data_IF_534526685624
#
_entry.id   IF_534526685624
#
_cell.length_a   1.000
_cell.length_b   1.000
_cell.length_c   1.000
_cell.angle_alpha   90.00
_cell.angle_beta   90.00
_cell.angle_gamma   90.00
#
_symmetry.space_group_name_H-M   'P 1'
#
loop_
_entity.id
_entity.type
_entity.pdbx_description
1 polymer ?
#
# COMPACT_ATOMS: atom_id res chain seq x y z
N UNK A 1 -47.93 31.34 -32.91
CA UNK A 1 -46.91 31.41 -31.83
C UNK A 1 -45.39 31.42 -31.66
N UNK A 2 -44.18 32.21 -31.62
CA UNK A 2 -43.53 31.83 -32.05
C UNK A 2 -42.31 30.87 -31.53
N UNK A 3 -41.54 30.37 -32.60
CA UNK A 3 -40.21 29.78 -32.43
C UNK A 3 -39.26 31.03 -31.94
N UNK A 4 -38.75 30.73 -30.76
CA UNK A 4 -37.18 31.83 -30.71
C UNK A 4 -36.07 30.67 -30.59
N UNK A 5 -35.12 30.66 -32.08
CA UNK A 5 -33.92 30.65 -32.01
C UNK A 5 -33.16 32.03 -30.92
N UNK A 6 -32.20 30.99 -29.80
CA UNK A 6 -31.37 31.93 -29.22
C UNK A 6 -29.67 31.11 -29.85
N UNK A 7 -29.50 32.97 -30.77
CA UNK A 7 -28.35 32.94 -31.54
C UNK A 7 -27.11 32.94 -30.61
N UNK A 8 -26.17 32.26 -29.91
CA UNK A 8 -25.02 32.60 -29.58
C UNK A 8 -23.92 33.14 -29.60
N UNK A 9 -23.87 34.14 -29.87
CA UNK A 9 -22.19 34.42 -31.02
C UNK A 9 -21.06 34.65 -29.87
N UNK A 10 -20.09 33.74 -30.65
CA UNK A 10 -18.63 33.73 -30.15
C UNK A 10 -17.98 35.04 -30.20
N UNK A 11 -17.35 35.60 -28.86
CA UNK A 11 -16.63 36.78 -29.44
C UNK A 11 -15.06 35.80 -29.24
N UNK A 12 -14.44 36.40 -30.16
CA UNK A 12 -12.82 35.70 -30.17
C UNK A 12 -12.17 37.44 -29.55
N UNK A 13 -11.14 37.29 -28.67
CA UNK A 13 -10.14 38.17 -28.41
C UNK A 13 -8.72 37.91 -28.58
N UNK A 14 -8.42 37.85 -30.21
CA UNK A 14 -6.90 38.17 -30.64
C UNK A 14 -6.49 39.62 -30.23
N UNK A 15 -5.86 39.92 -29.35
CA UNK A 15 -4.39 40.15 -29.87
C UNK A 15 -2.65 39.77 -29.65
N UNK A 16 -2.17 39.23 -30.15
CA UNK A 16 -0.94 40.11 -31.19
C UNK A 16 -0.06 40.78 -29.96
N UNK A 17 1.81 40.58 -30.63
CA UNK A 17 2.58 39.96 -30.89
C UNK A 17 3.72 40.75 -30.81
N UNK A 18 5.12 40.04 -30.92
CA UNK A 18 6.61 40.67 -30.61
C UNK A 18 7.30 39.61 -29.24
N UNK A 19 8.06 39.38 -29.50
CA UNK A 19 9.24 38.62 -30.32
C UNK A 19 10.29 37.76 -29.70
N UNK A 20 11.17 36.89 -30.27
CA UNK A 20 12.09 36.04 -29.89
C UNK A 20 13.00 36.19 -29.42
N UNK A 21 14.10 35.55 -28.52
CA UNK A 21 15.35 35.82 -28.35
C UNK A 21 16.00 33.90 -28.66
N UNK A 22 16.15 34.06 -29.98
CA UNK A 22 17.05 32.81 -29.59
C UNK A 22 18.62 33.08 -29.34
N UNK A 23 19.43 32.12 -29.23
CA UNK A 23 21.34 32.41 -28.71
C UNK A 23 22.00 31.81 -27.60
N UNK A 24 22.81 30.90 -27.37
CA UNK A 24 23.47 30.48 -28.21
C UNK A 24 24.11 29.02 -27.34
N UNK A 25 24.54 27.97 -27.93
CA UNK A 25 25.61 27.14 -27.76
C UNK A 25 26.64 27.55 -27.81
N UNK A 26 27.67 27.06 -26.94
CA UNK A 26 29.23 27.47 -26.84
C UNK A 26 29.56 26.63 -26.54
N UNK A 27 30.75 25.99 -27.25
CA UNK A 27 31.55 24.81 -27.04
C UNK A 27 32.71 25.41 -27.25
N UNK A 28 33.88 25.45 -27.01
CA UNK A 28 35.08 25.86 -27.04
C UNK A 28 36.13 25.27 -25.74
N UNK A 29 37.62 24.71 -26.15
CA UNK A 29 38.33 23.66 -25.83
C UNK A 29 39.35 23.90 -24.71
N UNK A 30 39.46 23.04 -24.08
CA UNK A 30 41.40 22.75 -23.81
C UNK A 30 42.14 23.78 -23.11
N UNK A 31 42.45 23.53 -21.78
CA UNK A 31 44.44 23.78 -21.44
C UNK A 31 44.61 22.72 -20.39
N UNK A 32 45.34 22.02 -20.68
CA UNK A 32 46.65 21.60 -20.21
C UNK A 32 47.38 22.39 -19.64
N UNK A 33 47.78 22.05 -18.39
CA UNK A 33 49.16 22.44 -17.64
C UNK A 33 48.81 22.09 -15.71
N UNK A 34 49.28 21.67 -15.31
CA UNK A 34 51.06 20.77 -15.15
C UNK A 34 50.80 20.14 -13.79
N UNK A 35 51.91 19.15 -14.25
CA UNK A 35 52.42 17.68 -13.35
C UNK A 35 53.05 18.37 -12.32
N UNK A 36 52.51 18.48 -10.82
CA UNK A 36 52.96 18.41 -9.60
C UNK A 36 53.11 17.43 -8.80
N UNK A 37 54.24 16.29 -8.69
CA UNK A 37 54.70 15.50 -7.66
C UNK A 37 54.34 15.59 -6.28
N UNK A 38 53.31 15.53 -6.03
CA UNK A 38 53.18 15.09 -4.05
C UNK A 38 53.64 13.64 -3.81
N UNK A 39 54.21 13.34 -3.12
CA UNK A 39 54.50 12.36 -2.22
C UNK A 39 53.69 11.20 -1.90
N UNK A 40 53.25 10.05 -1.86
CA UNK A 40 52.40 9.18 -1.40
C UNK A 40 53.00 8.85 0.15
N UNK A 41 52.30 9.66 0.85
CA UNK A 41 52.72 8.76 2.65
C UNK A 41 51.71 7.53 2.30
N UNK A 42 52.22 6.46 3.39
CA UNK A 42 51.30 5.48 3.35
C UNK A 42 50.40 5.43 4.19
N UNK A 43 49.01 6.13 4.26
CA UNK A 43 47.88 5.60 4.93
C UNK A 43 47.52 4.43 4.83
N UNK A 44 47.73 3.65 5.96
CA UNK A 44 46.98 2.51 5.31
C UNK A 44 45.31 2.49 5.53
N UNK A 45 44.97 1.51 4.75
CA UNK A 45 43.00 2.07 4.45
C UNK A 45 42.67 1.22 5.57
N UNK A 46 42.12 2.09 6.76
CA UNK A 46 41.09 1.92 7.26
C UNK A 46 39.73 1.71 6.60
N UNK A 47 39.38 0.40 6.51
CA UNK A 47 38.25 -0.32 6.16
C UNK A 47 37.45 0.20 6.95
N UNK A 48 36.98 1.51 6.51
CA UNK A 48 35.08 1.68 6.71
C UNK A 48 34.58 0.70 6.11
N UNK A 49 34.27 -0.60 6.85
CA UNK A 49 32.98 -1.21 6.25
C UNK A 49 31.74 -0.25 6.46
N UNK A 50 31.66 -0.23 4.80
CA UNK A 50 30.28 0.11 4.93
C UNK A 50 29.11 -0.83 5.35
N UNK A 51 28.29 -0.33 6.32
CA UNK A 51 27.33 -1.27 6.79
C UNK A 51 26.24 -1.27 5.19
N UNK A 52 26.16 -1.80 4.06
CA UNK A 52 25.32 -1.78 3.65
C UNK A 52 25.04 -3.60 4.09
N UNK A 53 24.22 -3.52 5.34
CA UNK A 53 23.86 -4.66 5.85
C UNK A 53 22.54 -4.69 4.66
N UNK A 54 22.91 -5.99 3.59
CA UNK A 54 21.71 -6.37 2.74
C UNK A 54 20.24 -6.40 4.21
N UNK A 55 19.68 -5.36 3.77
CA UNK A 55 18.26 -5.94 4.51
C UNK A 55 17.46 -6.61 4.11
N UNK A 56 17.77 -7.86 3.63
CA UNK A 56 16.63 -8.85 2.52
C UNK A 56 15.85 -9.75 2.97
N UNK A 57 14.92 -9.90 3.20
CA UNK A 57 13.94 -11.09 4.03
C UNK A 57 14.60 -12.12 4.14
N UNK A 58 15.87 -13.00 3.63
CA UNK A 58 16.25 -13.84 3.43
C UNK A 58 14.91 -14.80 1.99
N UNK A 59 15.07 -15.60 1.86
CA UNK A 59 14.73 -16.60 0.65
C UNK A 59 13.11 -16.79 1.33
N UNK A 60 12.00 -16.59 0.49
CA UNK A 60 10.94 -16.20 1.06
C UNK A 60 10.35 -17.72 1.00
N UNK A 61 9.63 -18.03 1.78
CA UNK A 61 8.71 -19.25 2.33
C UNK A 61 7.47 -19.18 1.28
N UNK A 62 6.97 -20.35 0.84
CA UNK A 62 5.66 -20.62 0.17
C UNK A 62 4.99 -21.63 1.01
N UNK A 63 3.15 -21.34 1.21
CA UNK A 63 2.68 -22.59 1.78
C UNK A 63 0.94 -22.25 1.08
N UNK A 64 0.23 -23.74 0.70
CA UNK A 64 -1.01 -23.66 0.54
C UNK A 64 -1.69 -23.17 1.60
N UNK A 65 -2.49 -21.82 0.98
CA UNK A 65 -3.56 -22.07 1.96
C UNK A 65 -4.60 -21.37 1.35
N UNK A 66 -5.64 -22.22 1.58
CA UNK A 66 -7.30 -21.80 0.59
C UNK A 66 -6.85 -22.10 -0.64
N UNK A 67 -7.04 -20.95 -1.62
CA UNK A 67 -6.83 -20.89 -3.20
C UNK A 67 -5.46 -20.58 -3.45
N UNK A 68 -4.82 -20.48 -2.66
CA UNK A 68 -3.27 -19.89 -3.21
C UNK A 68 -2.32 -20.63 -2.63
N UNK A 69 -1.25 -20.34 -3.58
CA UNK A 69 0.15 -20.70 -2.49
C UNK A 69 0.52 -19.28 -2.33
N UNK A 70 0.81 -19.12 -1.14
CA UNK A 70 1.58 -18.05 -0.88
C UNK A 70 2.66 -17.79 -0.66
N UNK A 71 3.48 -16.62 -1.29
CA UNK A 71 4.85 -16.18 -0.79
C UNK A 71 4.76 -15.28 0.53
N UNK A 72 5.83 -15.74 1.21
CA UNK A 72 5.73 -15.17 2.46
C UNK A 72 7.24 -14.85 2.99
N UNK A 73 7.58 -14.07 3.24
CA UNK A 73 9.17 -13.18 4.43
C UNK A 73 8.66 -13.86 5.63
N UNK A 74 9.38 -14.55 6.42
CA UNK A 74 9.72 -14.72 7.84
C UNK A 74 10.99 -14.28 8.40
N UNK A 75 10.90 -13.32 9.54
CA UNK A 75 11.68 -12.81 10.19
C UNK A 75 11.82 -13.06 11.98
N UNK A 76 12.82 -13.11 12.33
CA UNK A 76 12.41 -13.49 14.10
C UNK A 76 12.58 -15.06 14.58
N UNK A 77 12.33 -15.23 15.87
CA UNK A 77 12.26 -16.60 16.23
C UNK A 77 11.28 -17.41 15.81
N UNK A 78 11.46 -18.68 15.73
CA UNK A 78 10.01 -19.33 14.85
C UNK A 78 9.11 -19.76 16.35
N UNK A 79 9.42 -19.62 17.19
CA UNK A 79 8.45 -19.97 18.41
C UNK A 79 7.97 -18.26 19.39
N UNK A 80 8.32 -17.28 18.72
CA UNK A 80 7.89 -16.45 19.02
C UNK A 80 6.39 -16.17 19.17
N UNK A 81 6.19 -14.72 19.70
CA UNK A 81 4.49 -14.54 19.45
C UNK A 81 4.40 -14.06 17.94
N UNK A 82 3.52 -14.68 17.58
CA UNK A 82 3.02 -14.07 16.04
C UNK A 82 2.88 -12.41 15.57
N UNK A 83 3.38 -12.08 14.72
CA UNK A 83 2.74 -10.74 13.95
C UNK A 83 3.13 -10.77 12.83
N UNK A 84 1.76 -10.64 12.34
CA UNK A 84 1.29 -10.48 10.17
C UNK A 84 0.95 -9.30 9.59
N UNK A 85 2.20 -9.07 8.89
CA UNK A 85 2.19 -7.53 8.47
C UNK A 85 1.81 -7.63 6.89
N UNK A 86 0.85 -6.90 6.65
CA UNK A 86 -0.42 -6.92 5.86
C UNK A 86 -0.27 -5.60 4.63
N UNK A 87 0.69 -5.83 3.52
CA UNK A 87 0.71 -4.13 2.55
C UNK A 87 -0.12 -3.94 2.26
N UNK A 88 -0.23 -2.81 1.52
CA UNK A 88 -1.31 -2.23 0.24
C UNK A 88 -0.89 -2.01 -1.05
N UNK A 89 -1.95 -1.94 -1.75
CA UNK A 89 -1.39 -0.95 -3.31
C UNK A 89 -1.05 0.09 -3.23
N UNK A 90 -0.13 0.31 -4.83
CA UNK A 90 0.19 -0.53 -5.53
C UNK A 90 1.92 -0.76 -4.31
N UNK A 91 1.90 -1.39 -3.72
CA UNK A 91 3.20 -1.52 -2.61
C UNK A 91 3.77 -3.14 -2.52
N UNK A 92 4.39 -3.60 -1.98
CA UNK A 92 4.47 -4.95 -1.36
C UNK A 92 5.10 -5.19 -0.18
N UNK A 93 5.33 -6.25 0.39
CA UNK A 93 6.22 -7.01 1.69
C UNK A 93 7.46 -5.88 1.89
N UNK A 94 8.01 -5.22 1.09
CA UNK A 94 8.87 -4.12 1.36
C UNK A 94 8.47 -3.21 2.25
N UNK A 95 7.72 -2.73 2.29
CA UNK A 95 6.81 -1.52 3.02
C UNK A 95 7.57 -2.59 4.66
N UNK A 96 7.89 -3.69 4.77
CA UNK A 96 7.98 -3.91 6.08
C UNK A 96 9.58 -4.31 6.49
N UNK A 97 10.51 -4.13 5.12
CA UNK A 97 12.02 -3.97 5.25
C UNK A 97 12.69 -3.88 6.50
N UNK A 98 12.05 -2.91 7.22
CA UNK A 98 13.44 -2.28 8.34
C UNK A 98 11.87 -2.89 9.36
N UNK A 99 10.91 -2.62 9.33
CA UNK A 99 9.58 -3.05 10.51
C UNK A 99 10.33 -4.54 11.28
N UNK A 100 10.64 -5.52 10.25
CA UNK A 100 10.80 -6.71 10.89
C UNK A 100 11.84 -7.18 11.37
N UNK A 101 13.06 -6.86 11.49
CA UNK A 101 14.18 -6.34 12.28
C UNK A 101 13.63 -6.05 13.84
N UNK A 102 13.06 -4.74 13.28
CA UNK A 102 13.09 -4.06 14.68
C UNK A 102 12.06 -5.05 15.50
N UNK A 103 10.62 -5.98 15.02
CA UNK A 103 9.58 -6.66 16.06
C UNK A 103 10.29 -7.58 16.34
N UNK A 104 11.27 -8.30 15.55
CA UNK A 104 12.50 -9.57 15.50
C UNK A 104 13.22 -9.78 16.45
N UNK A 105 13.88 -8.49 17.01
CA UNK A 105 14.62 -8.10 18.00
C UNK A 105 13.82 -8.08 19.77
N UNK A 106 12.78 -7.53 19.45
CA UNK A 106 11.82 -7.83 20.66
C UNK A 106 11.13 -9.29 21.17
N UNK A 107 11.89 -10.26 20.03
CA UNK A 107 11.36 -11.91 20.11
C UNK A 107 9.69 -12.22 19.49
N UNK A 108 9.47 -11.22 18.63
CA UNK A 108 8.37 -11.69 17.21
C UNK A 108 8.65 -12.37 15.85
N UNK A 109 8.04 -13.45 15.90
CA UNK A 109 8.03 -14.47 14.93
C UNK A 109 7.14 -13.46 13.87
N UNK A 110 7.49 -12.46 12.25
CA UNK A 110 7.39 -11.75 11.88
C UNK A 110 6.93 -12.39 10.77
N UNK A 111 5.88 -12.36 10.13
CA UNK A 111 5.26 -13.08 8.88
C UNK A 111 4.79 -11.55 8.08
N UNK A 112 5.25 -11.95 7.18
CA UNK A 112 4.81 -10.99 5.92
C UNK A 112 4.67 -11.62 4.38
N UNK A 113 2.96 -11.91 4.33
CA UNK A 113 2.71 -12.62 2.90
C UNK A 113 2.79 -11.45 1.85
N UNK A 114 3.09 -11.91 0.51
CA UNK A 114 2.20 -11.05 -0.34
C UNK A 114 0.94 -11.51 -0.64
N UNK A 115 0.40 -10.22 -0.71
CA UNK A 115 -1.30 -10.42 -1.40
C UNK A 115 -1.23 -11.21 -2.72
N UNK A 116 -2.79 -11.89 -2.68
CA UNK A 116 -3.24 -12.09 -3.96
C UNK A 116 -2.61 -10.92 -5.09
N UNK A 117 -1.55 -11.52 -6.33
CA UNK A 117 -1.56 -10.67 -7.20
C UNK A 117 -0.61 -10.00 -6.79
N UNK A 118 0.48 -10.36 -6.23
CA UNK A 118 1.75 -9.44 -5.65
C UNK A 118 2.92 -10.73 -5.75
N UNK A 119 4.25 -10.32 -6.25
CA UNK A 119 5.43 -11.08 -5.97
C UNK A 119 4.83 -13.13 -6.24
N UNK A 120 5.40 -14.09 -5.55
CA UNK A 120 5.22 -15.12 -6.55
C UNK A 120 4.17 -15.61 -5.36
N UNK A 121 3.47 -15.00 -4.98
CA UNK A 121 1.48 -15.45 -4.26
C UNK A 121 1.41 -16.10 -5.37
N UNK A 122 0.77 -17.02 -5.82
CA UNK A 122 -0.25 -17.09 -7.01
C UNK A 122 -1.13 -18.28 -6.79
N UNK A 123 -2.26 -18.28 -7.85
CA UNK A 123 -3.59 -19.37 -7.85
C UNK A 123 -3.02 -20.64 -7.87
N UNK A 124 -3.44 -21.52 -7.08
CA UNK A 124 -3.73 -22.65 -6.92
C UNK A 124 -4.24 -23.58 -8.42
N UNK A 125 -5.32 -23.07 -8.98
CA UNK A 125 -6.14 -22.87 -10.07
C UNK A 125 -6.22 -21.88 -10.71
N UNK A 126 -5.82 -22.06 -12.08
CA UNK A 126 -5.91 -21.56 -13.14
C UNK A 126 -7.67 -21.08 -13.54
N UNK A 127 -8.60 -22.00 -12.58
CA UNK A 127 -9.88 -21.80 -13.31
C UNK A 127 -10.52 -20.92 -11.99
N UNK A 128 -10.02 -20.16 -10.72
CA UNK A 128 -9.78 -19.39 -9.69
C UNK A 128 -10.14 -18.06 -9.80
N UNK A 129 -11.27 -17.61 -10.28
CA UNK A 129 -11.53 -16.11 -10.44
C UNK A 129 -10.36 -14.89 -9.86
N UNK A 130 -9.35 -14.24 -10.35
CA UNK A 130 -8.56 -13.07 -10.03
C UNK A 130 -9.50 -12.08 -9.22
N UNK A 131 -10.27 -12.62 -7.71
CA UNK A 131 -10.82 -11.59 -7.72
C UNK A 131 -10.39 -10.81 -6.09
N UNK A 132 -10.84 -9.31 -6.87
CA UNK A 132 -9.89 -8.50 -5.65
C UNK A 132 -11.17 -8.19 -4.84
N UNK A 133 -12.32 -8.63 -4.40
CA UNK A 133 -12.78 -7.86 -3.29
C UNK A 133 -12.41 -8.15 -2.11
N UNK A 134 -12.73 -7.08 -1.17
CA UNK A 134 -12.43 -7.16 0.50
C UNK A 134 -12.39 -9.01 1.06
N UNK A 135 -13.56 -9.26 1.03
CA UNK A 135 -13.61 -10.47 2.03
C UNK A 135 -13.01 -11.54 1.08
N UNK A 136 -12.56 -11.30 -0.03
CA UNK A 136 -11.75 -12.88 -0.08
C UNK A 136 -10.11 -12.61 -0.05
N UNK A 137 -9.78 -10.98 0.52
CA UNK A 137 -8.03 -10.83 0.90
C UNK A 137 -8.06 -11.09 2.32
N UNK A 138 -9.27 -10.74 2.46
CA UNK A 138 -9.56 -10.84 4.33
C UNK A 138 -9.37 -13.01 4.97
N UNK A 139 -10.10 -13.39 3.42
CA UNK A 139 -9.86 -15.07 3.56
C UNK A 139 -8.65 -15.40 3.59
N UNK A 140 -7.88 -15.13 2.44
CA UNK A 140 -6.71 -15.35 2.83
C UNK A 140 -5.45 -15.16 3.61
N UNK A 141 -6.13 -13.91 4.18
CA UNK A 141 -5.39 -14.34 5.84
C UNK A 141 -5.67 -15.08 6.66
N UNK A 142 -7.17 -15.12 7.09
CA UNK A 142 -7.30 -16.17 7.43
C UNK A 142 -6.55 -17.89 7.71
N UNK A 143 -7.02 -18.05 5.99
CA UNK A 143 -6.22 -19.29 5.16
C UNK A 143 -4.66 -20.03 5.39
N UNK A 144 -3.91 -18.33 5.43
CA UNK A 144 -2.45 -18.32 6.16
C UNK A 144 -2.84 -18.89 6.93
N UNK A 145 -3.50 -18.68 8.04
CA UNK A 145 -3.06 -18.26 9.38
C UNK A 145 -3.18 -19.99 9.95
N UNK A 146 -3.99 -20.75 9.29
CA UNK A 146 -4.50 -22.05 9.26
C UNK A 146 -3.17 -23.01 8.43
N UNK A 147 -2.93 -22.65 7.52
CA UNK A 147 -1.99 -23.39 6.96
C UNK A 147 -0.79 -23.47 7.66
N UNK A 148 -0.36 -22.24 8.53
CA UNK A 148 0.95 -21.93 9.40
C UNK A 148 0.56 -22.38 10.82
N UNK A 149 -0.87 -23.12 11.19
CA UNK A 149 -1.12 -23.98 12.29
C UNK A 149 -1.13 -22.33 13.31
N UNK A 150 -1.59 -20.84 12.67
CA UNK A 150 -1.34 -20.07 13.90
C UNK A 150 -2.69 -19.37 14.21
N UNK A 151 -3.22 -19.73 15.65
CA UNK A 151 -4.15 -19.90 16.24
C UNK A 151 -4.32 -18.20 16.62
N UNK A 152 -3.37 -16.88 16.93
CA UNK A 152 -3.92 -16.10 17.13
C UNK A 152 -2.61 -15.08 16.72
N UNK A 153 -2.78 -13.84 15.94
CA UNK A 153 -1.48 -12.97 15.65
C UNK A 153 -1.78 -11.75 16.02
N UNK A 154 -0.76 -10.58 16.58
CA UNK A 154 -0.61 -9.46 15.99
C UNK A 154 -1.23 -8.66 14.71
N UNK A 155 -1.60 -7.92 13.97
CA UNK A 155 -1.91 -7.99 12.72
C UNK A 155 -1.55 -5.98 12.64
N UNK A 156 -0.99 -6.09 11.59
CA UNK A 156 -0.85 -4.80 11.39
C UNK A 156 -0.69 -4.60 9.79
N UNK A 157 -1.14 -3.52 9.37
CA UNK A 157 -1.48 -3.29 7.79
C UNK A 157 -1.60 -1.63 7.58
N UNK A 158 -1.52 -1.81 5.77
CA UNK A 158 -2.31 -0.32 5.87
C UNK A 158 -3.00 -0.29 4.14
N UNK A 159 -3.63 1.01 3.89
CA UNK A 159 -4.45 0.47 2.71
C UNK A 159 -5.23 -0.83 2.80
N UNK A 160 -4.83 -1.50 1.51
CA UNK A 160 -5.52 -3.04 1.45
C UNK A 160 -5.61 -3.55 2.47
N UNK A 161 -3.91 -4.14 3.24
CA UNK A 161 -3.63 -4.83 4.01
C UNK A 161 -4.64 -4.13 5.45
N UNK A 162 -4.82 -2.94 5.83
CA UNK A 162 -5.15 -2.71 6.93
C UNK A 162 -6.95 -2.93 6.82
N UNK A 163 -7.44 -2.77 5.89
CA UNK A 163 -8.79 -3.05 5.21
C UNK A 163 -9.15 -5.11 5.53
N UNK A 164 -7.84 -5.76 5.05
CA UNK A 164 -7.56 -6.72 5.09
C UNK A 164 -7.79 -7.26 6.64
N UNK A 165 -6.46 -6.71 7.76
CA UNK A 165 -6.52 -6.61 9.16
C UNK A 165 -7.87 -6.13 9.59
N UNK A 166 -8.24 -5.39 9.54
CA UNK A 166 -9.74 -4.92 10.02
C UNK A 166 -10.80 -5.43 9.44
N UNK A 167 -11.14 -6.06 8.48
CA UNK A 167 -11.71 -7.34 8.42
C UNK A 167 -11.99 -8.73 8.84
N UNK A 168 -10.91 -9.04 8.84
CA UNK A 168 -10.48 -10.35 9.99
C UNK A 168 -10.43 -9.91 11.82
N UNK A 169 -10.36 -8.78 12.12
CA UNK A 169 -10.53 -8.14 13.18
C UNK A 169 -11.89 -8.65 13.85
N UNK A 170 -12.50 -7.74 12.88
CA UNK A 170 -14.25 -7.76 13.06
C UNK A 170 -14.81 -9.20 12.76
N UNK A 171 -14.63 -10.17 12.37
CA UNK A 171 -15.19 -11.06 11.56
C UNK A 171 -14.23 -12.18 12.63
N UNK A 172 -13.29 -12.67 12.82
CA UNK A 172 -12.66 -13.74 13.89
C UNK A 172 -12.27 -12.81 14.99
N UNK A 173 -12.63 -12.11 15.58
CA UNK A 173 -11.83 -11.14 16.54
C UNK A 173 -11.00 -12.40 17.44
N UNK A 174 -11.29 -13.88 17.48
CA UNK A 174 -10.45 -14.81 18.22
C UNK A 174 -9.05 -14.91 17.33
N UNK A 175 -8.92 -14.73 16.42
CA UNK A 175 -7.58 -14.99 15.64
C UNK A 175 -6.83 -13.36 15.89
N UNK A 176 -7.53 -12.75 16.46
CA UNK A 176 -6.69 -11.23 16.36
C UNK A 176 -6.37 -10.87 18.21
N UNK A 177 -4.56 -10.98 18.15
CA UNK A 177 -4.54 -10.62 19.19
C UNK A 177 -4.83 -9.19 19.86
N UNK A 178 -4.33 -8.10 18.77
CA UNK A 178 -4.33 -6.90 18.54
C UNK A 178 -3.80 -6.64 17.20
N UNK A 179 -4.86 -4.73 17.13
CA UNK A 179 -4.37 -4.43 15.56
C UNK A 179 -3.91 -3.58 15.46
N UNK A 180 -3.08 -2.94 14.39
CA UNK A 180 -2.33 -1.79 13.94
C UNK A 180 -3.15 -1.72 12.52
N UNK A 181 -4.03 -0.49 12.24
CA UNK A 181 -4.78 -0.33 10.91
C UNK A 181 -4.47 1.48 10.98
N UNK A 182 -3.33 1.38 9.75
CA UNK A 182 -3.18 2.72 9.43
C UNK A 182 -4.86 3.15 8.26
N UNK A 183 -4.70 4.68 8.88
CA UNK A 183 -5.49 5.27 8.35
C UNK A 183 -7.05 4.89 9.04
N UNK A 184 -7.39 3.67 10.23
CA UNK A 184 -8.46 4.12 10.97
C UNK A 184 -9.55 2.52 10.46
N UNK A 185 -10.44 2.89 10.37
CA UNK A 185 -11.71 1.84 9.65
C UNK A 185 -11.60 1.85 8.36
N UNK A 186 -11.08 0.69 7.72
CA UNK A 186 -11.68 0.79 6.69
C UNK A 186 -12.28 -0.34 5.39
N UNK A 187 -13.37 -1.53 6.63
CA UNK A 187 -14.36 -1.76 6.48
C UNK A 187 -14.96 -1.02 5.34
N UNK A 188 -15.25 -0.98 4.10
CA UNK A 188 -16.06 -0.29 3.04
C UNK A 188 -17.33 -1.43 2.71
N UNK A 189 -18.41 -1.05 1.78
CA UNK A 189 -19.40 -1.54 1.24
C UNK A 189 -19.89 -0.92 -0.32
N UNK A 190 -20.62 -1.77 -1.34
CA UNK A 190 -20.86 -1.45 -2.54
C UNK A 190 -21.75 -0.37 -2.13
N UNK A 191 -22.55 -0.56 -1.33
CA UNK A 191 -24.15 0.75 -1.21
C UNK A 191 -23.04 1.98 -1.15
N UNK A 192 -22.17 2.35 -0.57
CA UNK A 192 -21.63 3.30 0.35
C UNK A 192 -20.64 3.66 -1.37
N UNK A 193 -20.26 2.51 -2.18
CA UNK A 193 -19.23 2.85 -2.89
C UNK A 193 -20.04 3.90 -4.04
N UNK A 194 -21.56 3.18 -4.55
CA UNK A 194 -22.31 4.20 -5.34
C UNK A 194 -22.59 5.75 -4.67
N UNK A 195 -22.27 5.94 -3.65
CA UNK A 195 -22.80 7.73 -3.91
C UNK A 195 -21.18 8.52 -3.65
N UNK A 196 -21.64 9.51 -4.75
CA UNK A 196 -20.65 10.65 -4.92
C UNK A 196 -20.25 11.18 -3.77
N UNK A 197 -18.72 11.91 -3.75
CA UNK A 197 -17.77 12.48 -2.97
C UNK A 197 -18.04 13.83 -3.28
N UNK A 198 -17.85 14.70 -2.23
CA UNK A 198 -17.57 16.23 -3.22
C UNK A 198 -15.88 15.80 -4.36
N UNK A 199 -16.05 16.82 -5.07
CA UNK A 199 -15.56 16.80 -6.11
C UNK A 199 -13.98 16.58 -5.80
N UNK A 200 -13.20 17.39 -4.76
CA UNK A 200 -11.76 17.43 -4.41
C UNK A 200 -11.58 16.02 -3.51
N UNK A 201 -12.42 15.03 -3.48
CA UNK A 201 -12.40 13.40 -2.66
C UNK A 201 -11.98 13.00 -4.05
N UNK A 202 -13.47 12.86 -5.09
CA UNK A 202 -13.03 12.05 -6.47
C UNK A 202 -11.80 12.25 -7.21
N UNK A 203 -11.34 13.61 -6.97
CA UNK A 203 -10.10 13.70 -7.54
C UNK A 203 -9.20 12.75 -6.53
N UNK A 204 -9.04 12.88 -5.48
CA UNK A 204 -8.03 11.96 -4.79
C UNK A 204 -8.28 10.02 -5.15
N UNK A 205 -9.61 10.12 -5.07
CA UNK A 205 -9.76 9.08 -5.69
C UNK A 205 -9.35 8.23 -7.27
N UNK A 206 -8.64 9.25 -7.79
CA UNK A 206 -8.73 9.32 -9.55
C UNK A 206 -8.89 7.93 -10.32
N UNK A 207 -7.81 7.80 -10.48
CA UNK A 207 -7.37 5.98 -9.90
C UNK A 207 -8.41 4.92 -10.39
N UNK A 208 -9.18 4.88 -9.14
CA UNK A 208 -10.45 4.02 -9.14
C UNK A 208 -11.70 4.19 -10.41
N UNK A 209 -11.69 5.81 -10.91
CA UNK A 209 -12.20 5.84 -12.01
C UNK A 209 -11.55 5.32 -13.23
N UNK A 210 -10.28 5.21 -13.56
CA UNK A 210 -9.58 4.99 -14.06
C UNK A 210 -9.79 3.59 -14.51
N UNK A 211 -9.66 2.42 -13.75
CA UNK A 211 -9.59 1.12 -13.33
C UNK A 211 -10.98 0.62 -13.80
N UNK A 212 -11.95 1.37 -13.49
CA UNK A 212 -13.34 1.55 -14.31
C UNK A 212 -13.82 1.42 -15.61
N UNK A 213 -12.55 1.76 -16.24
CA UNK A 213 -12.56 1.71 -17.67
C UNK A 213 -11.59 0.23 -18.38
N UNK A 214 -11.98 0.03 -20.12
CA UNK A 214 -11.07 -0.64 -20.61
C UNK A 214 -9.93 -0.13 -20.48
N UNK A 215 -9.87 1.33 -21.22
CA UNK A 215 -8.33 2.11 -21.64
C UNK A 215 -7.67 2.36 -20.15
N UNK A 216 -8.06 1.98 -18.94
CA UNK A 216 -7.68 2.17 -17.66
C UNK A 216 -7.26 1.27 -17.60
N UNK A 217 -7.81 -0.39 -17.20
CA UNK A 217 -7.13 -1.02 -17.31
C UNK A 217 -5.83 -1.75 -18.63
N UNK A 218 -5.89 -1.38 -20.03
CA UNK A 218 -5.03 -1.19 -20.72
C UNK A 218 -3.98 -0.66 -20.80
N UNK A 219 -4.33 0.78 -20.02
CA UNK A 219 -3.00 1.65 -19.44
C UNK A 219 -2.33 1.07 -18.48
N UNK A 220 -2.55 0.37 -17.44
CA UNK A 220 -2.21 0.23 -16.09
C UNK A 220 -1.69 -1.11 -16.93
N UNK A 221 -1.62 -2.08 -17.59
CA UNK A 221 -1.37 -3.08 -17.39
C UNK A 221 0.52 -2.53 -18.47
N UNK A 222 -0.16 -1.63 -19.36
CA UNK A 222 0.96 -1.36 -20.66
C UNK A 222 2.06 -0.59 -19.76
N UNK A 223 1.64 0.61 -18.69
CA UNK A 223 2.54 1.36 -18.14
C UNK A 223 2.58 0.82 -16.52
N UNK A 224 2.28 -0.16 -15.95
CA UNK A 224 2.30 -0.20 -14.58
C UNK A 224 3.16 0.03 -13.83
N UNK A 225 4.78 -0.03 -13.89
CA UNK A 225 5.61 0.49 -13.07
C UNK A 225 5.31 2.03 -13.17
N UNK A 226 5.53 2.63 -14.26
CA UNK A 226 5.16 4.36 -14.11
C UNK A 226 3.88 5.03 -13.88
N UNK A 227 2.96 3.83 -13.75
CA UNK A 227 1.73 4.42 -13.11
C UNK A 227 1.59 4.18 -11.29
N UNK A 228 1.96 3.02 -11.05
CA UNK A 228 2.91 2.79 -9.02
C UNK A 228 3.10 3.82 -9.14
N UNK A 229 4.40 4.07 -10.13
CA UNK A 229 5.32 5.57 -9.07
C UNK A 229 4.51 6.68 -9.27
N UNK A 230 3.82 6.87 -9.98
CA UNK A 230 2.68 7.96 -10.03
C UNK A 230 2.10 8.50 -8.53
N UNK A 231 1.44 6.80 -8.33
CA UNK A 231 0.64 6.75 -7.49
C UNK A 231 1.50 6.99 -5.94
N UNK A 232 2.30 6.13 -6.22
CA UNK A 232 3.71 6.84 -4.44
C UNK A 232 3.60 8.22 -4.29
N UNK A 233 4.74 8.26 -5.56
CA UNK A 233 4.54 10.44 -5.36
C UNK A 233 3.12 10.71 -5.13
N UNK A 234 2.22 10.98 -5.25
CA UNK A 234 1.34 11.59 -5.05
C UNK A 234 0.18 11.01 -3.17
N UNK A 235 0.79 9.66 -3.00
CA UNK A 235 0.37 9.18 -1.89
C UNK A 235 1.25 9.64 -0.89
N UNK A 236 2.54 9.78 -1.04
CA UNK A 236 3.75 10.04 -0.27
C UNK A 236 4.08 11.86 -0.29
N UNK A 237 3.45 12.84 -0.61
CA UNK A 237 4.26 13.80 -1.27
C UNK A 237 5.15 14.46 -1.22
N UNK A 238 5.55 14.02 0.33
CA UNK A 238 7.12 14.35 0.50
C UNK A 238 7.81 13.13 1.54
N UNK A 239 7.94 11.73 0.64
CA UNK A 239 8.70 10.99 1.10
C UNK A 239 9.94 11.22 -0.39
N UNK A 240 10.64 11.39 -0.09
CA UNK A 240 11.82 11.40 -1.16
C UNK A 240 12.09 9.97 -1.43
N UNK A 241 11.86 9.11 -1.59
CA UNK A 241 12.79 7.26 -2.20
C UNK A 241 13.16 7.56 -3.32
N UNK A 242 14.26 6.77 -3.29
CA UNK A 242 15.23 6.42 -4.61
C UNK A 242 14.48 5.55 -5.18
N UNK A 243 14.86 5.54 -6.53
CA UNK A 243 14.63 4.36 -7.47
C UNK A 243 15.17 3.08 -7.14
N UNK A 244 15.67 2.80 -6.76
CA UNK A 244 16.01 1.74 -5.42
C UNK A 244 15.02 0.83 -4.61
N UNK A 245 14.64 1.94 -4.41
CA UNK A 245 13.43 1.56 -3.33
C UNK A 245 11.89 1.16 -3.87
N UNK A 246 12.26 1.98 -5.23
CA UNK A 246 10.21 1.77 -6.06
C UNK A 246 10.35 0.70 -6.46
N UNK A 247 11.84 0.45 -7.97
CA UNK A 247 11.89 -0.67 -8.37
C UNK A 247 11.99 -2.30 -7.22
N UNK A 248 12.35 -1.83 -6.65
CA UNK A 248 12.57 -2.93 -5.66
C UNK A 248 10.76 -4.17 -5.44
N UNK A 249 10.27 -2.90 -4.79
CA UNK A 249 8.51 -3.07 -4.92
C UNK A 249 7.88 -3.20 -6.57
N UNK A 250 8.33 -2.47 -6.83
CA UNK A 250 7.67 -2.64 -8.61
C UNK A 250 7.97 -4.21 -9.40
N UNK A 251 8.51 -4.75 -9.21
CA UNK A 251 9.04 -6.28 -9.24
C UNK A 251 8.28 -7.21 -8.83
N UNK A 252 7.32 -6.81 -7.63
CA UNK A 252 6.43 -7.54 -7.34
C UNK A 252 5.02 -7.30 -8.03
N UNK A 253 4.96 -6.54 -8.38
CA UNK A 253 3.58 -5.65 -9.27
C UNK A 253 4.00 -6.06 -10.98
N UNK A 254 4.68 -7.12 -11.28
CA UNK A 254 5.07 -8.12 -12.58
C UNK A 254 4.36 -9.26 -12.48
N UNK A 255 3.64 -9.97 -11.30
CA UNK A 255 3.23 -10.96 -11.02
C UNK A 255 1.88 -10.56 -12.31
N UNK A 256 1.81 -11.99 -12.56
CA UNK A 256 0.74 -11.99 -13.75
C UNK A 256 -0.98 -11.90 -13.54
N UNK A 257 -1.35 -11.84 -12.57
CA UNK A 257 -2.03 -12.13 -11.88
C UNK A 257 -2.98 -10.27 -11.22
N UNK A 258 -1.74 -9.52 -11.06
CA UNK A 258 -1.77 -7.84 -10.29
C UNK A 258 -2.57 -7.17 -11.30
N UNK A 259 -2.82 -7.14 -12.44
CA UNK A 259 -3.86 -5.90 -12.76
C UNK A 259 -5.33 -6.63 -12.77
N UNK A 260 -5.32 -8.14 -13.33
CA UNK A 260 -6.63 -8.28 -12.83
C UNK A 260 -7.21 -7.77 -11.57
N UNK A 261 -6.54 -8.79 -10.37
CA UNK A 261 -6.98 -7.96 -9.19
C UNK A 261 -6.89 -6.43 -8.75
N UNK A 262 -6.06 -5.87 -9.51
CA UNK A 262 -5.85 -4.44 -9.23
C UNK A 262 -7.73 -3.74 -9.99
N UNK A 263 -7.91 -4.21 -10.81
CA UNK A 263 -9.31 -3.71 -12.03
C UNK A 263 -10.47 -4.62 -11.27
N UNK A 264 -9.97 -5.45 -10.49
CA UNK A 264 -11.23 -6.26 -9.43
C UNK A 264 -11.54 -5.12 -8.49
N UNK A 265 -10.26 -4.98 -7.73
CA UNK A 265 -11.01 -4.46 -6.77
C UNK A 265 -11.69 -3.06 -6.92
N UNK A 266 -10.90 -2.28 -7.95
CA UNK A 266 -11.62 -1.01 -8.03
C UNK A 266 -13.29 -0.90 -8.68
N UNK A 267 -13.17 -1.98 -9.23
CA UNK A 267 -14.73 -2.13 -10.50
C UNK A 267 -15.67 -2.98 -9.13
N UNK A 268 -15.48 -3.27 -8.07
CA UNK A 268 -15.70 -4.05 -7.29
C UNK A 268 -16.20 -3.22 -6.21
N UNK A 269 -15.47 -2.11 -5.78
CA UNK A 269 -15.68 -1.12 -4.59
C UNK A 269 -16.87 0.11 -5.54
N UNK A 270 -16.48 0.12 -6.41
CA UNK A 270 -17.69 1.02 -7.20
C UNK A 270 -18.61 0.50 -7.33
N UNK A 271 -19.04 -0.90 -7.44
CA UNK A 271 -20.46 -1.94 -7.35
C UNK A 271 -20.64 -1.80 -9.06
N UNK A 272 -19.71 -1.96 -9.36
CA UNK A 272 -19.75 -2.12 -11.01
C UNK A 272 -19.93 -3.52 -11.60
N UNK A 273 -18.74 -4.14 -10.74
CA UNK A 273 -18.79 -5.85 -10.93
C UNK A 273 -19.38 -6.71 -9.54
N UNK A 274 -19.76 -7.81 -9.48
CA UNK A 274 -20.70 -8.46 -8.62
C UNK A 274 -19.22 -9.43 -8.28
N UNK A 275 -19.01 -9.89 -6.74
CA UNK A 275 -18.76 -10.46 -6.21
C UNK A 275 -18.48 -12.19 -6.56
N UNK A 276 -17.95 -12.87 -5.85
CA UNK A 276 -18.38 -14.73 -5.78
C UNK A 276 -19.11 -15.29 -4.79
N UNK A 277 -19.94 -15.66 -4.71
CA UNK A 277 -21.35 -16.00 -4.08
C UNK A 277 -20.66 -16.75 -2.81
N UNK A 278 -19.50 -17.02 -2.87
CA UNK A 278 -18.78 -17.64 -1.31
C UNK A 278 -18.50 -16.61 -0.24
N UNK A 279 -18.29 -15.04 -1.32
CA UNK A 279 -17.81 -14.22 -0.10
C UNK A 279 -19.19 -13.33 0.32
N UNK A 280 -20.66 -13.62 -0.19
CA UNK A 280 -21.32 -12.70 -0.29
C UNK A 280 -21.93 -12.53 1.09
N UNK A 281 -21.87 -13.90 2.29
CA UNK A 281 -22.30 -13.78 3.25
C UNK A 281 -21.98 -13.08 4.38
N UNK A 282 -20.46 -12.81 4.17
CA UNK A 282 -19.12 -12.14 4.32
C UNK A 282 -19.41 -10.57 4.04
N UNK A 283 -19.48 -10.40 3.17
CA UNK A 283 -19.86 -8.97 2.33
C UNK A 283 -20.86 -8.51 3.07
N UNK A 284 -22.41 -9.38 3.22
CA UNK A 284 -23.48 -8.66 4.19
C UNK A 284 -23.23 -8.36 5.27
N UNK A 285 -22.39 -9.08 5.94
CA UNK A 285 -22.27 -8.58 7.47
C UNK A 285 -21.45 -7.55 7.65
N UNK A 286 -20.10 -7.36 6.48
CA UNK A 286 -19.20 -6.27 6.17
C UNK A 286 -20.28 -4.69 6.06
N UNK A 287 -20.85 -5.17 5.08
CA UNK A 287 -21.80 -3.97 5.00
C UNK A 287 -22.97 -3.19 6.05
N UNK A 288 -22.71 -3.79 7.07
CA UNK A 288 -23.21 -3.51 8.58
C UNK A 288 -22.24 -2.62 9.05
N UNK A 289 -21.23 -2.31 8.73
CA UNK A 289 -19.59 -1.94 9.40
C UNK A 289 -19.29 -2.52 10.55
N UNK A 290 -19.46 -3.67 10.85
CA UNK A 290 -19.28 -3.71 12.24
C UNK A 290 -18.40 -3.59 13.38
N UNK A 291 -18.22 -3.49 14.79
CA UNK A 291 -17.15 -2.78 15.00
C UNK A 291 -16.27 -3.65 15.26
N UNK A 292 -14.70 -3.20 15.32
CA UNK A 292 -13.73 -3.73 15.97
C UNK A 292 -13.61 -4.23 17.64
N UNK A 293 -13.60 -5.07 18.53
CA UNK A 293 -13.46 -4.75 19.90
C UNK A 293 -12.03 -5.53 20.25
N UNK A 294 -10.91 -5.63 19.50
CA UNK A 294 -9.40 -6.34 20.10
C UNK A 294 -9.15 -4.93 20.25
N UNK A 295 -7.99 -5.10 21.00
CA UNK A 295 -7.13 -3.78 21.46
C UNK A 295 -6.64 -3.57 19.80
N UNK A 296 -6.43 -2.26 19.59
CA UNK A 296 -6.07 -1.09 18.68
C UNK A 296 -5.43 0.09 18.52
N UNK A 297 -4.39 0.13 17.77
CA UNK A 297 -4.07 1.51 17.48
C UNK A 297 -4.29 1.96 16.33
N UNK A 298 -4.84 2.90 15.87
CA UNK A 298 -4.75 3.26 14.57
C UNK A 298 -3.63 4.45 14.72
N UNK A 299 -2.92 4.46 13.43
CA UNK A 299 -2.06 5.14 13.07
C UNK A 299 -2.50 6.56 11.66
N UNK A 300 -2.14 7.33 11.66
CA UNK A 300 -2.08 8.06 10.13
C UNK A 300 -1.00 9.04 10.29
N UNK A 301 -0.43 9.84 8.84
CA UNK A 301 0.67 10.34 8.82
C UNK A 301 0.06 12.09 8.65
N UNK A 302 1.24 12.88 9.43
CA UNK A 302 0.89 14.43 8.62
C UNK A 302 0.96 14.43 7.24
N UNK A 303 1.33 14.00 6.45
CA UNK A 303 1.70 14.31 4.78
C UNK A 303 0.92 13.37 4.10
N UNK A 304 -0.08 12.42 4.33
CA UNK A 304 -1.21 11.56 3.88
C UNK A 304 -1.58 11.85 2.60
N UNK A 305 -1.12 11.84 1.27
CA UNK A 305 -1.84 12.07 0.22
C UNK A 305 -2.79 11.64 -0.61
N UNK A 306 -3.14 10.41 0.12
CA UNK A 306 -4.25 9.50 -0.52
C UNK A 306 -5.47 9.89 0.87
N UNK A 307 -6.15 9.56 0.18
CA UNK A 307 -7.46 9.96 0.65
C UNK A 307 -7.65 9.11 1.82
N UNK A 308 -8.57 9.41 2.88
CA UNK A 308 -8.13 8.90 3.99
C UNK A 308 -9.38 9.91 5.56
N UNK A 309 -9.86 8.85 5.59
CA UNK A 309 -10.78 9.69 7.12
C UNK A 309 -10.43 10.59 8.17
N UNK A 310 -10.88 11.15 8.81
CA UNK A 310 -10.62 11.79 10.24
C UNK A 310 -10.55 11.00 11.16
N UNK A 311 -9.90 11.32 12.36
CA UNK A 311 -9.86 10.18 13.20
C UNK A 311 -10.91 9.98 13.95
N UNK A 312 -11.88 11.31 13.92
CA UNK A 312 -12.90 10.88 14.87
C UNK A 312 -14.26 10.63 14.22
N UNK A 313 -14.12 10.28 12.87
CA UNK A 313 -15.19 9.65 11.90
C UNK A 313 -15.00 8.41 12.20
N UNK A 314 -13.81 7.43 12.85
CA UNK A 314 -13.71 6.29 12.54
C UNK A 314 -13.46 5.34 14.43
N UNK A 315 -13.42 6.48 15.34
CA UNK A 315 -12.80 6.55 16.78
C UNK A 315 -13.93 5.53 17.50
N UNK A 316 -15.33 5.63 16.77
CA UNK A 316 -16.55 4.93 17.75
C UNK A 316 -16.68 3.23 17.14
N UNK A 317 -15.64 2.91 15.76
CA UNK A 317 -15.60 1.73 15.15
C UNK A 317 -15.26 0.87 16.01
N UNK A 318 -14.40 1.64 16.99
CA UNK A 318 -13.25 0.32 18.09
C UNK A 318 -14.09 0.85 19.29
N UNK A 319 -14.78 -0.65 19.91
CA UNK A 319 -15.06 -0.86 20.79
C UNK A 319 -14.46 -1.68 21.86
N UNK A 320 -13.38 -2.08 21.57
CA UNK A 320 -12.33 -2.37 22.86
C UNK A 320 -11.42 -1.46 23.02
N UNK A 321 -10.42 -1.48 23.64
CA UNK A 321 -8.88 -0.75 24.19
C UNK A 321 -8.54 -0.08 23.05
N UNK A 322 -9.12 1.27 22.68
CA UNK A 322 -8.21 1.46 21.60
C UNK A 322 -7.09 3.50 21.93
N UNK A 323 -6.14 3.47 21.16
CA UNK A 323 -5.36 4.83 20.57
C UNK A 323 -5.34 5.20 19.58
N UNK A 324 -5.08 6.28 18.97
CA UNK A 324 -5.28 6.80 18.03
C UNK A 324 -3.39 7.93 18.37
N UNK A 325 -2.65 7.96 17.16
CA UNK A 325 -1.14 8.11 17.27
C UNK A 325 -1.60 8.98 15.48
N UNK A 326 -1.00 10.00 15.71
CA UNK A 326 -0.45 11.20 14.55
C UNK A 326 0.80 11.29 14.40
N UNK A 327 1.11 10.51 12.95
CA UNK A 327 3.24 10.54 13.28
C UNK A 327 3.75 11.57 12.31
N UNK A 328 4.13 12.94 12.89
CA UNK A 328 4.81 14.03 12.34
C UNK A 328 6.20 14.08 11.81
N UNK A 329 6.40 14.64 10.87
CA UNK A 329 7.62 14.65 10.20
C UNK A 329 7.30 14.42 8.80
N UNK A 330 6.43 14.75 8.17
CA UNK A 330 6.35 14.77 6.72
C UNK A 330 5.92 12.92 6.53
N UNK A 331 4.91 12.33 7.11
CA UNK A 331 5.00 11.19 6.99
C UNK A 331 3.76 10.35 5.87
N UNK A 332 4.06 10.35 4.90
CA UNK A 332 2.55 10.15 4.04
C UNK A 332 2.14 8.64 4.30
N UNK A 333 1.78 7.68 3.12
CA UNK A 333 0.46 6.81 2.86
C UNK A 333 1.42 5.89 3.40
N UNK A 334 2.60 5.24 2.97
CA UNK A 334 3.43 4.00 3.33
C UNK A 334 3.97 4.25 4.73
N UNK A 335 3.50 4.22 5.72
CA UNK A 335 4.03 4.73 7.33
C UNK A 335 4.74 3.56 7.49
N UNK A 336 4.74 2.23 7.30
CA UNK A 336 5.62 1.31 7.39
C UNK A 336 6.98 0.99 7.21
N UNK A 337 7.04 1.89 6.00
CA UNK A 337 8.46 2.21 5.12
C UNK A 337 8.98 3.53 5.74
N UNK A 338 7.84 4.74 5.84
CA UNK A 338 8.70 5.90 5.81
C UNK A 338 8.92 6.59 7.17
N UNK A 339 8.01 5.26 8.01
CA UNK A 339 8.77 5.49 9.92
C UNK A 339 8.54 4.19 10.18
N UNK A 340 9.49 3.04 10.08
CA UNK A 340 9.56 2.29 10.74
C UNK A 340 9.79 1.93 12.03
N UNK A 341 10.11 3.18 12.79
CA UNK A 341 10.36 3.18 14.00
C UNK A 341 9.01 3.23 14.86
N UNK A 342 7.85 4.18 14.85
CA UNK A 342 6.85 4.73 14.71
C UNK A 342 5.79 3.19 14.44
N UNK A 343 5.97 2.57 13.56
CA UNK A 343 5.15 1.19 13.02
C UNK A 343 5.24 0.13 14.13
N UNK A 344 6.70 -0.06 14.11
CA UNK A 344 7.05 -0.97 14.71
C UNK A 344 6.73 -0.89 16.51
N UNK A 345 7.11 0.38 16.95
CA UNK A 345 6.54 0.56 18.56
C UNK A 345 4.90 0.77 18.41
N UNK A 346 4.37 1.10 17.77
CA UNK A 346 2.29 0.68 17.61
C UNK A 346 2.39 -0.66 17.74
N UNK A 347 2.90 -1.61 16.96
CA UNK A 347 2.86 -2.96 17.39
C UNK A 347 3.13 -3.51 18.39
N UNK A 348 4.34 -3.22 18.86
CA UNK A 348 4.31 -3.62 20.12
C UNK A 348 3.44 -2.96 21.41
N UNK A 349 3.12 -1.59 21.51
CA UNK A 349 2.20 -1.04 22.06
C UNK A 349 0.87 -1.56 21.88
N UNK A 350 0.38 -1.62 20.85
CA UNK A 350 -0.92 -2.80 20.63
C UNK A 350 -1.00 -3.63 21.17
N UNK A 351 -0.01 -4.67 21.30
CA UNK A 351 0.03 -6.34 21.98
C UNK A 351 -0.12 -6.52 23.53
N UNK A 352 0.31 -4.81 24.07
CA UNK A 352 0.02 -4.89 25.71
C UNK A 352 -0.66 -3.94 26.03
N UNK A 353 -1.63 -3.08 24.97
CA UNK A 353 -2.48 -2.45 25.36
C UNK A 353 -3.54 -2.75 26.53
#
# INVERSE_FOLDING_TARGET
MKTTLLNIKYQTRRRTLLRPSMLALALLPFSVLGIGNVHAANTEPVSATSTTAQHSFGPLKHVDAGLLNVAYAEVGPADGPVVILLHGWPYDIHSYTEVAPLLAAKGYRVLIPYARGYGDTRFLSDKTLRNGQPAALASDVIAFMDALKIKRAVLGGYDWGARSADIVAATWPDRVKALVSVSGYLIGNQAAGKNPLPPKAELQWWYQFYFATERGQAGYEKNRHDFARLIWELASPKWAFDDATFDRSAAALNNPDHVAITVFNYRWRLNLIPGEAQYEALEQQLAKAPPISVPTITLEGDANGAPHPAPEDYAKRFTGKYEFRLISGGIGHNLPQEDPQAFAKAVVDADHL
#
